data_IF_951465768484
#
_entry.id   IF_951465768484
#
_cell.length_a   1.000
_cell.length_b   1.000
_cell.length_c   1.000
_cell.angle_alpha   90.00
_cell.angle_beta   90.00
_cell.angle_gamma   90.00
#
_symmetry.space_group_name_H-M   'P 1'
#
loop_
_entity.id
_entity.type
_entity.pdbx_description
1 polymer ?
#
# COMPACT_ATOMS: atom_id res chain seq x y z
N UNK A 1 19.48 -46.62 40.20
CA UNK A 1 19.44 -45.86 38.99
C UNK A 1 17.92 -46.92 38.31
N UNK A 2 16.98 -46.68 38.56
CA UNK A 2 15.27 -46.43 37.48
C UNK A 2 14.65 -46.27 38.10
N UNK A 3 13.67 -44.37 37.55
CA UNK A 3 12.97 -44.08 37.94
C UNK A 3 11.47 -44.76 37.74
N UNK A 4 10.50 -45.26 38.46
CA UNK A 4 9.43 -45.78 38.15
C UNK A 4 8.91 -44.29 37.15
N UNK A 5 8.44 -44.39 36.18
CA UNK A 5 8.04 -42.94 35.39
C UNK A 5 6.51 -43.01 35.39
N UNK A 6 5.98 -41.68 36.43
CA UNK A 6 4.44 -41.97 36.13
C UNK A 6 3.97 -41.60 34.93
N UNK A 7 3.08 -42.27 34.21
CA UNK A 7 2.17 -42.51 33.37
C UNK A 7 1.57 -41.12 33.32
N UNK A 8 1.89 -40.06 31.92
CA UNK A 8 1.40 -38.88 31.80
C UNK A 8 -0.01 -38.58 31.38
N UNK A 9 -0.40 -38.29 32.78
CA UNK A 9 -2.19 -37.86 32.67
C UNK A 9 -3.00 -36.93 31.51
N UNK A 10 -2.08 -36.45 30.34
CA UNK A 10 -2.31 -35.94 29.54
C UNK A 10 -2.91 -36.34 27.79
N UNK A 11 -2.45 -37.54 27.86
CA UNK A 11 -2.24 -37.56 26.44
C UNK A 11 -3.99 -38.29 25.77
N UNK A 12 -4.57 -38.59 27.07
CA UNK A 12 -5.96 -39.30 27.02
C UNK A 12 -6.55 -37.73 26.32
N UNK A 13 -6.53 -36.81 26.81
CA UNK A 13 -7.84 -35.94 26.58
C UNK A 13 -7.84 -35.00 25.13
N UNK A 14 -6.49 -35.39 24.02
CA UNK A 14 -6.11 -34.47 22.80
C UNK A 14 -6.88 -35.50 21.65
N UNK A 15 -7.67 -36.75 22.07
CA UNK A 15 -7.99 -37.26 21.01
C UNK A 15 -9.97 -37.69 21.74
N UNK A 16 -10.22 -37.02 22.86
CA UNK A 16 -11.95 -36.71 23.11
C UNK A 16 -12.62 -36.08 22.04
N UNK A 17 -13.44 -36.43 21.35
CA UNK A 17 -14.35 -36.02 20.44
C UNK A 17 -15.51 -35.20 21.10
N UNK A 18 -15.29 -33.78 20.57
CA UNK A 18 -15.96 -32.86 21.61
C UNK A 18 -17.56 -33.24 21.44
N UNK A 19 -18.82 -33.29 22.33
CA UNK A 19 -20.02 -33.10 22.28
C UNK A 19 -20.49 -33.35 21.00
N UNK A 20 -20.24 -31.83 20.45
CA UNK A 20 -20.86 -31.74 19.10
C UNK A 20 -20.52 -32.37 17.80
N UNK A 21 -19.09 -32.47 17.95
CA UNK A 21 -18.63 -34.09 16.69
C UNK A 21 -19.08 -35.26 17.00
N UNK A 22 -19.24 -35.69 18.20
CA UNK A 22 -19.73 -36.45 18.82
C UNK A 22 -21.04 -36.67 18.06
N UNK A 23 -21.90 -35.44 18.22
CA UNK A 23 -23.11 -35.42 17.65
C UNK A 23 -23.32 -35.81 16.39
N UNK A 24 -21.98 -35.01 15.47
CA UNK A 24 -22.17 -34.86 14.11
C UNK A 24 -21.91 -36.08 13.42
N UNK A 25 -20.77 -37.20 13.66
CA UNK A 25 -20.64 -38.48 13.61
C UNK A 25 -21.39 -39.83 13.61
N UNK A 26 -22.76 -39.65 14.56
CA UNK A 26 -23.25 -40.59 15.32
C UNK A 26 -24.61 -40.06 14.85
N UNK A 27 -24.66 -38.55 13.74
CA UNK A 27 -26.20 -38.29 13.29
C UNK A 27 -26.44 -39.21 11.83
N UNK A 28 -27.75 -39.85 11.84
CA UNK A 28 -28.51 -40.06 10.38
C UNK A 28 -27.76 -39.68 9.52
N UNK A 29 -27.11 -40.08 8.29
CA UNK A 29 -27.04 -39.36 7.39
C UNK A 29 -28.14 -38.67 6.72
N UNK A 30 -29.40 -39.82 6.58
CA UNK A 30 -30.50 -39.31 6.11
C UNK A 30 -31.39 -38.55 6.58
N UNK A 31 -31.35 -37.98 7.81
CA UNK A 31 -31.61 -36.84 8.51
C UNK A 31 -30.50 -35.43 7.93
N UNK A 32 -29.64 -35.47 8.35
CA UNK A 32 -28.09 -35.09 7.72
C UNK A 32 -29.01 -34.37 6.34
N UNK A 33 -28.71 -35.13 5.34
CA UNK A 33 -29.61 -34.73 3.91
C UNK A 33 -31.40 -34.25 3.93
N UNK A 34 -31.64 -34.32 4.45
CA UNK A 34 -33.20 -34.16 4.68
C UNK A 34 -33.01 -32.72 5.31
N UNK A 35 -32.13 -32.04 6.10
CA UNK A 35 -31.90 -30.70 6.85
C UNK A 35 -31.28 -29.95 6.25
N UNK A 36 -30.24 -30.51 5.01
CA UNK A 36 -29.19 -30.05 3.67
C UNK A 36 -30.53 -29.55 2.81
N UNK A 37 -31.13 -30.40 2.52
CA UNK A 37 -32.59 -29.89 1.77
C UNK A 37 -33.40 -29.02 2.11
N UNK A 38 -33.62 -28.63 3.64
CA UNK A 38 -34.58 -28.07 3.70
C UNK A 38 -34.19 -26.67 3.54
N UNK A 39 -32.10 -27.00 4.53
CA UNK A 39 -31.99 -25.84 4.46
C UNK A 39 -31.51 -24.68 3.06
N UNK A 40 -31.43 -25.61 2.28
CA UNK A 40 -31.33 -25.51 0.26
C UNK A 40 -32.56 -24.87 -0.36
N UNK A 41 -34.02 -25.30 0.24
CA UNK A 41 -35.37 -24.79 -0.33
C UNK A 41 -35.44 -23.71 0.48
N UNK A 42 -35.40 -23.38 1.43
CA UNK A 42 -34.97 -21.77 2.37
C UNK A 42 -34.16 -21.15 2.17
N UNK A 43 -33.29 -21.19 1.40
CA UNK A 43 -31.81 -20.43 0.81
C UNK A 43 -32.51 -19.78 -0.15
N UNK A 44 -33.02 -20.71 -1.39
CA UNK A 44 -33.63 -20.10 -2.60
C UNK A 44 -34.92 -19.71 -2.50
N UNK A 45 -35.91 -19.87 -1.10
CA UNK A 45 -36.81 -19.02 -1.62
C UNK A 45 -36.45 -17.55 -0.73
N UNK A 46 -35.34 -17.55 0.33
CA UNK A 46 -34.73 -16.34 0.76
C UNK A 46 -34.47 -15.32 -0.43
N UNK A 47 -33.28 -16.09 -1.62
CA UNK A 47 -32.69 -15.64 -2.65
C UNK A 47 -34.00 -15.28 -3.60
N UNK A 48 -35.06 -15.91 -3.88
CA UNK A 48 -35.98 -15.56 -4.86
C UNK A 48 -36.67 -14.54 -4.56
N UNK A 49 -37.07 -14.45 -3.16
CA UNK A 49 -37.63 -13.26 -2.34
C UNK A 49 -36.68 -11.45 -2.80
N UNK A 50 -35.39 -12.00 -2.66
CA UNK A 50 -34.63 -10.73 -3.11
C UNK A 50 -34.31 -10.65 -4.19
N UNK A 51 -34.55 -11.51 -5.09
CA UNK A 51 -35.05 -10.76 -6.68
C UNK A 51 -35.90 -10.36 -6.88
N UNK A 52 -36.72 -11.01 -6.67
CA UNK A 52 -38.51 -10.44 -6.57
C UNK A 52 -39.42 -9.09 -5.99
N UNK A 53 -38.66 -8.87 -4.95
CA UNK A 53 -38.29 -7.51 -4.21
C UNK A 53 -37.40 -6.59 -3.88
N UNK A 54 -37.14 -5.65 -4.99
CA UNK A 54 -35.91 -4.95 -4.87
C UNK A 54 -35.96 -4.22 -3.64
N UNK A 55 -37.06 -4.02 -3.12
CA UNK A 55 -37.11 -2.95 -2.11
C UNK A 55 -36.80 -3.25 -0.51
N UNK A 56 -36.76 -4.99 -0.64
CA UNK A 56 -36.92 -5.63 0.76
C UNK A 56 -34.97 -5.67 0.70
N UNK A 57 -34.60 -6.13 -1.00
CA UNK A 57 -33.25 -6.14 -0.59
C UNK A 57 -32.69 -5.26 -0.58
N UNK A 58 -32.88 -3.81 -0.67
CA UNK A 58 -32.26 -2.51 -0.39
C UNK A 58 -32.42 -2.41 1.01
N UNK A 59 -33.48 -2.22 1.71
CA UNK A 59 -33.63 -2.90 3.49
C UNK A 59 -32.96 -3.67 3.88
N UNK A 60 -32.70 -4.85 3.18
CA UNK A 60 -31.47 -5.64 4.33
C UNK A 60 -30.49 -5.21 3.73
N UNK A 61 -29.69 -4.04 2.64
CA UNK A 61 -28.18 -3.92 2.73
C UNK A 61 -27.75 -2.60 3.37
N UNK A 62 -29.58 -1.54 3.89
CA UNK A 62 -29.60 -0.82 4.84
C UNK A 62 -29.09 -1.22 6.48
N UNK A 63 -30.04 -1.96 6.48
CA UNK A 63 -29.45 -2.50 7.75
C UNK A 63 -28.67 -3.21 8.29
N UNK A 64 -27.55 -3.88 6.79
CA UNK A 64 -25.83 -4.36 7.23
C UNK A 64 -25.14 -3.18 7.23
N UNK A 65 -25.79 -2.12 6.27
CA UNK A 65 -24.85 -0.84 6.45
C UNK A 65 -24.48 -0.16 7.77
N UNK A 66 -25.46 -0.26 8.54
CA UNK A 66 -26.21 0.45 9.88
C UNK A 66 -25.79 -0.40 10.84
N UNK A 67 -25.40 -1.93 11.03
CA UNK A 67 -25.12 -2.38 11.65
C UNK A 67 -23.12 -2.55 11.83
N UNK A 68 -23.10 -2.72 10.35
CA UNK A 68 -21.42 -2.14 10.19
C UNK A 68 -20.83 -0.44 10.83
N UNK A 69 -21.36 0.02 10.17
CA UNK A 69 -21.62 1.40 10.91
C UNK A 69 -21.43 1.76 12.50
N UNK A 70 -22.20 1.00 13.35
CA UNK A 70 -22.33 1.05 14.71
C UNK A 70 -20.80 -0.16 15.53
N UNK A 71 -21.12 -0.99 14.81
CA UNK A 71 -19.67 -1.63 14.49
C UNK A 71 -18.12 -0.73 15.03
N UNK A 72 -17.94 0.16 13.96
CA UNK A 72 -17.21 0.74 13.60
C UNK A 72 -16.92 1.75 14.42
N UNK A 73 -18.10 2.86 14.96
CA UNK A 73 -18.51 3.30 16.25
C UNK A 73 -17.94 2.79 17.78
N UNK A 74 -18.61 1.64 17.60
CA UNK A 74 -18.36 0.96 18.81
C UNK A 74 -16.15 0.98 19.23
N UNK A 75 -15.91 0.57 18.30
CA UNK A 75 -14.30 -0.18 17.79
C UNK A 75 -13.77 1.40 17.72
N UNK A 76 -14.45 2.47 17.70
CA UNK A 76 -13.49 3.70 17.62
C UNK A 76 -13.64 4.08 18.94
N UNK A 77 -14.63 4.17 19.66
CA UNK A 77 -14.56 4.47 21.32
C UNK A 77 -13.63 4.15 22.33
N UNK A 78 -12.73 4.98 22.86
CA UNK A 78 -11.62 4.66 23.79
C UNK A 78 -10.47 4.54 22.50
N UNK A 79 -10.28 4.62 20.91
CA UNK A 79 -9.11 4.58 20.25
C UNK A 79 -8.45 6.14 20.37
N UNK A 80 -6.79 6.07 20.92
CA UNK A 80 -6.82 7.49 20.82
C UNK A 80 -6.98 8.31 19.09
N UNK A 81 -6.97 9.01 19.31
CA UNK A 81 -7.41 9.96 17.66
C UNK A 81 -5.62 9.66 16.48
N UNK A 82 -5.93 9.34 15.45
CA UNK A 82 -4.90 8.34 14.97
C UNK A 82 -4.61 10.16 14.36
N UNK A 83 -3.10 10.33 14.77
CA UNK A 83 -2.33 11.13 14.42
C UNK A 83 -2.55 11.94 12.97
N UNK A 84 -3.03 13.28 13.01
CA UNK A 84 -3.07 13.76 11.73
C UNK A 84 -1.64 13.36 11.04
N UNK A 85 -2.19 12.81 9.46
CA UNK A 85 -1.25 12.56 8.45
C UNK A 85 -0.16 13.86 7.74
N UNK A 86 0.73 13.90 8.45
CA UNK A 86 1.62 14.54 8.04
C UNK A 86 1.92 14.52 6.32
N UNK A 87 2.12 15.62 5.44
CA UNK A 87 2.72 15.41 4.26
C UNK A 87 3.78 14.37 4.50
N UNK A 88 4.27 13.99 3.08
CA UNK A 88 5.58 13.37 2.80
C UNK A 88 6.42 14.76 2.05
N UNK A 89 7.60 14.67 2.65
CA UNK A 89 8.63 15.66 2.29
C UNK A 89 9.30 14.99 1.39
N UNK A 90 8.85 16.23 -0.03
CA UNK A 90 9.54 15.74 -1.48
C UNK A 90 10.36 16.53 -1.81
N UNK A 91 11.42 16.46 -3.07
CA UNK A 91 12.60 17.44 -3.34
C UNK A 91 11.58 18.35 -4.03
N UNK A 92 12.23 19.25 -4.19
CA UNK A 92 11.65 20.25 -5.81
C UNK A 92 12.07 19.70 -7.22
N UNK A 93 11.65 19.06 -7.43
CA UNK A 93 11.74 18.35 -8.92
C UNK A 93 11.01 19.13 -9.72
N UNK A 94 11.75 19.52 -11.42
CA UNK A 94 10.25 19.68 -12.32
C UNK A 94 9.67 18.28 -12.85
N UNK A 95 8.45 18.15 -13.37
CA UNK A 95 8.30 17.30 -14.33
C UNK A 95 8.72 15.94 -14.94
N UNK A 96 9.84 17.03 -15.53
CA UNK A 96 11.17 15.90 -15.94
C UNK A 96 11.74 15.38 -15.30
N UNK A 97 12.20 16.09 -14.53
CA UNK A 97 13.07 15.34 -13.35
C UNK A 97 12.62 14.26 -12.58
N UNK A 98 11.43 14.55 -12.39
CA UNK A 98 10.80 13.88 -11.14
C UNK A 98 10.52 12.19 -12.24
N UNK A 99 10.49 12.50 -13.39
CA UNK A 99 10.00 10.96 -14.01
C UNK A 99 11.25 10.38 -14.11
N UNK A 100 11.87 10.93 -15.10
CA UNK A 100 13.77 10.59 -15.03
C UNK A 100 14.01 9.84 -13.79
N UNK A 101 13.85 10.45 -12.88
CA UNK A 101 14.20 9.67 -11.26
C UNK A 101 13.59 8.07 -11.19
N UNK A 102 12.17 8.58 -11.53
CA UNK A 102 11.17 6.96 -11.12
C UNK A 102 11.50 6.44 -12.21
N UNK A 103 12.12 6.69 -13.69
CA UNK A 103 12.56 5.86 -14.68
C UNK A 103 13.80 4.82 -14.14
N UNK A 104 14.68 5.99 -14.05
CA UNK A 104 16.10 4.83 -13.42
C UNK A 104 15.85 4.71 -12.27
N UNK A 105 15.23 4.24 -11.35
CA UNK A 105 14.68 3.73 -10.40
C UNK A 105 13.79 2.36 -10.73
N UNK A 106 12.86 2.62 -11.38
CA UNK A 106 12.42 1.52 -11.93
C UNK A 106 13.29 0.44 -12.56
N UNK A 107 14.44 0.67 -13.32
CA UNK A 107 15.67 0.14 -14.51
C UNK A 107 16.29 -0.53 -13.09
N UNK A 108 16.67 0.09 -12.28
CA UNK A 108 16.83 -0.77 -11.05
C UNK A 108 16.56 -1.54 -10.75
N UNK A 109 15.19 -1.28 -10.36
CA UNK A 109 14.60 -2.60 -9.46
C UNK A 109 14.01 -4.18 -10.54
N UNK A 110 14.10 -5.07 -9.99
CA UNK A 110 14.10 -6.72 -10.82
C UNK A 110 12.60 -7.06 -10.26
N UNK A 111 11.76 -6.40 -10.39
CA UNK A 111 10.23 -6.60 -9.86
C UNK A 111 9.09 -6.74 -11.19
N UNK A 112 8.22 -7.75 -10.91
CA UNK A 112 7.33 -7.86 -12.15
C UNK A 112 6.88 -6.23 -12.34
N UNK A 113 6.25 -5.79 -11.07
CA UNK A 113 5.45 -4.36 -11.18
C UNK A 113 6.51 -3.29 -12.61
N UNK A 114 7.53 -3.37 -11.85
CA UNK A 114 8.68 -2.55 -12.22
C UNK A 114 8.96 -2.61 -13.99
N UNK A 115 8.97 -4.10 -14.30
CA UNK A 115 8.73 -4.33 -15.72
C UNK A 115 7.26 -3.80 -16.24
N UNK A 116 5.98 -3.41 -15.36
CA UNK A 116 5.10 -3.77 -16.01
C UNK A 116 4.97 -2.20 -16.30
N UNK A 117 5.74 -1.62 -14.99
CA UNK A 117 5.36 0.08 -15.44
C UNK A 117 6.33 1.24 -16.35
N UNK A 118 7.83 -0.09 -16.75
CA UNK A 118 8.68 0.60 -17.73
C UNK A 118 7.70 0.34 -19.14
N UNK A 119 7.05 -0.50 -19.31
CA UNK A 119 6.35 -0.54 -20.74
C UNK A 119 4.99 0.51 -20.64
N UNK A 120 4.94 1.25 -19.75
CA UNK A 120 3.77 2.25 -19.85
C UNK A 120 4.27 3.92 -19.39
N UNK A 121 4.75 4.15 -20.52
CA UNK A 121 5.26 5.84 -20.40
C UNK A 121 4.30 6.85 -19.53
N UNK A 122 2.77 6.90 -20.27
CA UNK A 122 2.22 7.61 -19.69
C UNK A 122 1.50 7.85 -18.50
N UNK A 123 2.01 6.31 -17.71
CA UNK A 123 1.84 6.22 -15.93
C UNK A 123 2.66 7.02 -15.21
N UNK A 124 4.04 6.66 -16.03
CA UNK A 124 4.94 7.27 -15.29
C UNK A 124 4.85 8.56 -15.28
N UNK A 125 4.58 9.45 -16.12
CA UNK A 125 4.10 10.69 -16.59
C UNK A 125 3.33 11.08 -15.77
N UNK A 126 1.76 10.42 -15.79
CA UNK A 126 1.07 10.63 -14.71
C UNK A 126 1.14 10.70 -12.77
N UNK A 127 2.12 9.85 -12.64
CA UNK A 127 2.97 9.75 -11.35
C UNK A 127 3.68 11.55 -11.34
N UNK A 128 4.84 11.28 -12.19
CA UNK A 128 5.43 12.89 -12.42
C UNK A 128 4.70 14.20 -12.08
N UNK A 129 3.86 13.90 -13.13
CA UNK A 129 2.57 14.95 -12.87
C UNK A 129 2.10 14.89 -11.46
N UNK A 130 1.30 14.23 -10.46
CA UNK A 130 1.04 13.88 -9.07
C UNK A 130 2.14 14.56 -8.48
N UNK A 131 2.92 14.19 -8.53
CA UNK A 131 4.13 14.41 -7.77
C UNK A 131 4.58 15.65 -7.71
N UNK A 132 4.47 16.68 -8.86
CA UNK A 132 4.51 18.17 -8.54
C UNK A 132 3.50 18.61 -7.80
N UNK A 133 1.79 17.80 -8.94
CA UNK A 133 0.57 18.90 -7.56
C UNK A 133 0.82 18.40 -6.46
N UNK A 134 1.01 17.50 -5.96
CA UNK A 134 1.21 16.75 -4.51
C UNK A 134 2.08 18.16 -3.66
N UNK A 135 2.94 17.79 -4.38
CA UNK A 135 4.37 19.40 -3.59
C UNK A 135 3.73 20.20 -3.59
N UNK A 136 3.09 20.83 -4.47
CA UNK A 136 2.65 22.06 -4.30
C UNK A 136 1.57 22.12 -3.52
N UNK A 137 0.62 21.40 -3.23
CA UNK A 137 -0.01 21.71 -2.32
C UNK A 137 0.05 21.39 -0.94
N UNK A 138 1.24 20.48 -0.78
CA UNK A 138 1.91 20.34 0.73
C UNK A 138 2.78 21.07 0.93
N UNK A 139 2.99 22.29 0.16
CA UNK A 139 3.64 23.51 0.77
C UNK A 139 3.85 24.29 2.05
N UNK A 140 2.50 23.60 2.66
CA UNK A 140 2.28 24.25 3.83
C UNK A 140 2.31 23.73 5.05
N UNK A 141 3.39 22.33 4.38
CA UNK A 141 3.21 21.08 5.62
C UNK A 141 1.89 19.97 5.40
N UNK A 142 0.78 20.42 5.24
CA UNK A 142 -0.10 20.10 5.34
C UNK A 142 -0.29 18.95 4.11
N UNK A 143 -1.11 17.75 4.32
CA UNK A 143 -1.15 16.50 3.44
C UNK A 143 -2.10 16.65 2.99
N UNK A 144 -2.30 16.74 0.88
CA UNK A 144 -3.01 17.22 -0.10
C UNK A 144 -4.56 16.17 0.27
N UNK A 145 -5.86 16.89 -0.10
CA UNK A 145 -6.60 15.88 0.36
C UNK A 145 -7.01 15.48 -1.63
N UNK A 146 -8.03 14.62 -1.33
CA UNK A 146 -8.04 14.20 -2.91
C UNK A 146 -8.59 14.81 -3.39
N UNK A 147 -9.37 15.77 -3.21
CA UNK A 147 -10.24 17.17 -3.82
C UNK A 147 -9.67 17.99 -4.08
N UNK A 148 -8.46 18.58 -3.51
CA UNK A 148 -7.35 19.04 -4.07
C UNK A 148 -6.40 18.91 -5.12
N UNK A 149 -5.63 17.23 -5.09
CA UNK A 149 -5.16 16.95 -5.90
C UNK A 149 -5.66 16.57 -7.01
N UNK A 150 -6.88 16.43 -7.31
CA UNK A 150 -7.77 16.06 -7.96
C UNK A 150 -7.71 17.26 -9.00
N UNK A 151 -8.41 18.54 -8.63
CA UNK A 151 -8.55 19.84 -9.34
C UNK A 151 -7.23 20.32 -9.67
N UNK A 152 -6.26 20.34 -8.83
CA UNK A 152 -5.06 20.96 -9.34
C UNK A 152 -4.35 19.96 -10.83
N UNK A 153 -4.45 18.18 -10.30
CA UNK A 153 -4.40 17.66 -12.02
C UNK A 153 -5.26 18.21 -13.06
N UNK A 154 -6.26 18.65 -12.87
CA UNK A 154 -7.33 18.52 -13.72
C UNK A 154 -6.88 20.22 -14.68
N UNK A 155 -6.51 20.92 -13.43
CA UNK A 155 -6.64 22.68 -13.81
C UNK A 155 -5.16 23.02 -14.56
N UNK A 156 -3.93 22.11 -14.01
CA UNK A 156 -2.46 22.62 -14.62
C UNK A 156 -2.56 20.86 -15.52
N UNK A 157 -2.79 20.27 -16.01
CA UNK A 157 -2.10 19.26 -16.40
C UNK A 157 -3.26 18.30 -17.32
N UNK A 158 -4.39 18.92 -17.22
CA UNK A 158 -5.38 18.34 -17.87
C UNK A 158 -6.30 17.05 -17.48
N UNK A 159 -5.56 16.90 -16.58
CA UNK A 159 -5.66 15.02 -16.16
C UNK A 159 -6.71 15.35 -15.66
N UNK A 160 -8.07 14.25 -16.25
CA UNK A 160 -8.96 13.73 -15.48
C UNK A 160 -9.05 12.65 -14.89
N UNK A 161 -9.28 12.33 -13.50
CA UNK A 161 -8.80 11.24 -12.87
C UNK A 161 -9.63 10.91 -12.02
N UNK A 162 -10.19 9.71 -11.72
CA UNK A 162 -11.35 9.25 -10.58
C UNK A 162 -10.76 9.40 -9.47
N UNK A 163 -12.46 9.41 -8.26
CA UNK A 163 -11.46 9.09 -6.71
C UNK A 163 -10.62 7.98 -6.64
N UNK A 164 -10.99 7.05 -6.84
CA UNK A 164 -9.97 6.14 -6.48
C UNK A 164 -8.83 5.77 -7.05
N UNK A 165 -8.52 6.13 -8.29
CA UNK A 165 -7.28 6.75 -9.32
C UNK A 165 -6.33 7.99 -8.15
N UNK A 166 -7.49 9.16 -7.92
CA UNK A 166 -6.81 9.88 -7.04
C UNK A 166 -6.13 9.75 -6.03
N UNK A 167 -6.74 8.88 -5.18
CA UNK A 167 -6.21 8.01 -3.81
C UNK A 167 -4.96 7.00 -4.15
N UNK A 168 -5.05 6.39 -5.09
CA UNK A 168 -3.83 5.48 -5.41
C UNK A 168 -2.81 6.13 -5.92
N UNK A 169 -2.91 7.49 -6.62
CA UNK A 169 -2.00 8.29 -7.20
C UNK A 169 -0.89 8.92 -5.56
N UNK A 170 -1.92 9.35 -4.96
CA UNK A 170 -1.48 10.13 -3.73
C UNK A 170 -0.93 9.15 -2.93
N UNK A 171 -0.96 7.95 -2.78
CA UNK A 171 -0.53 6.65 -1.78
C UNK A 171 0.92 6.36 -2.80
N UNK A 172 0.59 5.95 -3.90
CA UNK A 172 1.79 5.90 -4.50
C UNK A 172 3.23 7.18 -4.47
N UNK A 173 2.78 8.10 -4.26
CA UNK A 173 3.51 9.41 -4.22
C UNK A 173 4.18 9.41 -3.02
N UNK A 174 3.56 9.41 -1.79
CA UNK A 174 3.49 8.99 -0.42
C UNK A 174 4.95 7.76 -0.29
N UNK A 175 4.07 6.32 -1.40
CA UNK A 175 5.67 5.68 -1.23
C UNK A 175 6.59 5.21 -1.93
N UNK A 176 6.54 6.47 -2.71
CA UNK A 176 7.91 6.64 -3.29
C UNK A 176 8.52 7.86 -2.92
N UNK A 177 7.93 8.60 -1.94
CA UNK A 177 9.02 9.36 -0.97
C UNK A 177 9.73 8.95 -0.04
N UNK A 178 9.22 7.78 0.48
CA UNK A 178 9.92 7.00 1.78
C UNK A 178 11.20 6.49 1.25
N UNK A 179 12.22 5.99 2.35
CA UNK A 179 13.16 5.98 2.17
C UNK A 179 13.77 4.80 1.46
N UNK A 180 14.61 5.10 0.81
CA UNK A 180 15.07 3.66 -0.89
C UNK A 180 14.20 3.94 -1.78
N UNK A 181 12.77 4.96 -1.69
CA UNK A 181 12.58 5.02 -3.32
C UNK A 181 13.28 6.51 -4.00
N UNK A 182 12.12 6.67 -4.96
CA UNK A 182 13.05 7.81 -6.40
C UNK A 182 12.90 9.22 -5.85
N UNK A 183 11.99 9.72 -4.56
CA UNK A 183 11.80 10.88 -4.35
C UNK A 183 11.77 11.21 -3.09
N UNK A 184 13.32 10.17 -2.52
CA UNK A 184 12.96 10.35 -1.24
C UNK A 184 14.05 11.31 -0.63
N UNK A 185 13.78 12.38 -0.45
CA UNK A 185 14.86 12.98 0.34
C UNK A 185 16.25 12.10 1.13
N UNK A 186 17.46 13.30 0.55
CA UNK A 186 18.54 12.17 1.22
C UNK A 186 19.00 12.45 2.52
N UNK A 187 18.16 11.55 2.69
CA UNK A 187 18.26 12.09 4.68
C UNK A 187 20.00 12.30 4.84
N UNK A 188 19.96 13.84 5.31
CA UNK A 188 21.56 14.27 5.99
C UNK A 188 22.22 13.17 7.13
N UNK A 189 23.10 12.06 5.95
CA UNK A 189 23.97 11.16 6.82
C UNK A 189 24.46 12.25 8.33
N UNK A 190 24.25 11.78 9.21
CA UNK A 190 25.01 12.13 10.56
C UNK A 190 26.53 11.16 10.10
N UNK A 191 27.11 11.64 9.08
CA UNK A 191 28.61 11.09 8.43
C UNK A 191 29.17 11.94 8.25
N UNK A 192 29.63 12.89 9.00
CA UNK A 192 30.48 14.22 8.28
C UNK A 192 32.00 13.58 7.86
N UNK A 193 32.49 14.66 7.27
CA UNK A 193 34.08 14.61 6.43
C UNK A 193 33.83 14.26 4.94
N UNK A 194 33.73 15.54 4.32
CA UNK A 194 34.52 15.74 3.17
C UNK A 194 35.67 14.37 2.89
N UNK A 195 35.55 14.03 1.58
CA UNK A 195 36.19 13.10 0.50
C UNK A 195 36.27 14.01 -0.87
N UNK A 196 36.66 15.20 -0.57
CA UNK A 196 37.63 16.04 -1.87
C UNK A 196 38.55 14.88 -2.76
N UNK A 197 38.46 14.55 -3.24
CA UNK A 197 39.01 13.44 -4.59
C UNK A 197 40.12 14.46 -5.20
N UNK A 198 40.63 14.60 -4.22
CA UNK A 198 42.35 15.47 -5.33
C UNK A 198 42.38 14.81 -6.47
N UNK A 199 42.52 14.57 -7.56
CA UNK A 199 43.20 13.87 -8.69
C UNK A 199 43.68 14.77 -9.49
N UNK A 200 44.89 15.59 -8.68
CA UNK A 200 45.67 16.58 -9.52
C UNK A 200 46.78 15.38 -9.54
N UNK A 201 47.16 14.92 -11.33
CA UNK A 201 48.14 14.41 -11.52
C UNK A 201 49.05 15.09 -11.67
N UNK A 202 50.69 14.54 -11.08
CA UNK A 202 51.43 14.93 -11.26
C UNK A 202 52.12 15.07 -12.75
N UNK A 203 51.80 16.23 -13.57
CA UNK A 203 53.09 15.68 -14.91
C UNK A 203 54.11 16.75 -14.00
N UNK A 204 54.90 15.76 -14.09
CA UNK A 204 56.79 16.37 -13.97
C UNK A 204 57.15 16.21 -16.44
N UNK A 205 57.29 17.29 -16.20
CA UNK A 205 58.53 17.49 -17.10
C UNK A 205 58.10 19.21 -17.94
N UNK A 206 58.76 19.86 -16.56
CA UNK A 206 59.48 21.37 -17.11
C UNK A 206 60.65 21.18 -18.46
N UNK A 207 60.63 21.12 -19.69
CA UNK A 207 61.43 21.37 -20.28
C UNK A 207 61.95 22.57 -21.32
N UNK A 208 62.74 23.11 -20.72
CA UNK A 208 63.55 24.90 -20.58
C UNK A 208 63.83 24.81 -22.32
N UNK A 209 63.20 25.45 -22.71
CA UNK A 209 63.78 26.39 -24.00
C UNK A 209 64.96 26.96 -23.84
N UNK A 210 66.36 26.53 -24.51
CA UNK A 210 67.58 27.40 -24.70
C UNK A 210 67.27 28.60 -25.30
N UNK A 211 67.87 29.88 -25.10
CA UNK A 211 67.80 31.08 -25.69
C UNK A 211 68.37 31.00 -27.18
N UNK A 212 68.05 31.38 -28.22
CA UNK A 212 69.43 31.92 -29.49
C UNK A 212 70.56 32.89 -29.26
N UNK A 213 71.55 32.69 -28.95
CA UNK A 213 72.64 33.86 -29.13
C UNK A 213 72.95 33.97 -30.66
N UNK A 214 73.65 35.24 -30.74
CA UNK A 214 73.93 35.65 -31.56
C UNK A 214 75.58 35.01 -31.99
#
# INVERSE_FOLDING_TARGET
MRDGGALPAGADQAHRLTADELAFLLRDPMLRAREAERAAKSNRSRTERRAADPAYAERLRAGDRERQRRRRLRDSIGRPEPPEPVAADLPDLTVAQAEARLTDHLDGRPSAQAAQLRGRPDRIRLYAEAFVAYRILSAGGVRPTRGMLAALLKSRFGRAVTPSQVQKLRDHVEGFAMAGGPWAMASPHPSGTARTRSTRKADTDSHAPRPPRP
#
